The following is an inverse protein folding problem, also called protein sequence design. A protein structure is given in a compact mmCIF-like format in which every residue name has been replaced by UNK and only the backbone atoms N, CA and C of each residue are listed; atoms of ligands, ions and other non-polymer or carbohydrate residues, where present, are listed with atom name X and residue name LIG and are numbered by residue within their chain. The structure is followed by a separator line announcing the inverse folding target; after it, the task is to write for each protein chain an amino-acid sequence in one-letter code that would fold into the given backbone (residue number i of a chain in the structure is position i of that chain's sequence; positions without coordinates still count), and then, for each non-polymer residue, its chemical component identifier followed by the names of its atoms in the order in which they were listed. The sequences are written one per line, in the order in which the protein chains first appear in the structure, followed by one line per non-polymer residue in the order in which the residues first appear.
data_IF_968906597767
#
_entry.id   IF_968906597767
#
_cell.length_a   1.000
_cell.length_b   1.000
_cell.length_c   1.000
_cell.angle_alpha   90.00
_cell.angle_beta   90.00
_cell.angle_gamma   90.00
#
_symmetry.space_group_name_H-M   'P 1'
#
loop_
_entity.id
_entity.type
_entity.pdbx_description
1 polymer ?
#
# COMPACT_ATOMS: atom_id res chain seq x y z
N UNK A 1 -26.58 26.94 0.87
CA UNK A 1 -27.51 28.01 1.38
C UNK A 1 -28.39 27.89 2.28
N UNK A 2 -28.77 28.79 3.13
CA UNK A 2 -29.59 28.82 3.91
C UNK A 2 -30.81 29.21 4.30
N UNK A 3 -31.79 27.92 3.47
CA UNK A 3 -33.67 28.44 3.09
C UNK A 3 -33.76 29.42 3.77
N UNK A 4 -33.39 29.44 5.25
CA UNK A 4 -33.90 30.56 6.02
C UNK A 4 -33.33 31.98 5.75
N UNK A 5 -32.65 32.72 4.83
CA UNK A 5 -32.21 33.67 4.29
C UNK A 5 -33.44 34.13 2.93
N UNK A 6 -34.01 32.85 2.81
CA UNK A 6 -35.12 33.23 1.60
C UNK A 6 -36.27 33.83 2.16
N UNK A 7 -36.41 32.85 3.19
CA UNK A 7 -37.64 32.57 3.76
C UNK A 7 -37.88 34.00 4.40
N UNK A 8 -36.43 34.71 5.10
CA UNK A 8 -36.73 35.94 5.32
C UNK A 8 -36.84 37.12 4.40
N UNK A 9 -36.60 36.97 3.29
CA UNK A 9 -36.83 37.52 2.48
C UNK A 9 -38.26 38.02 2.09
N UNK A 10 -39.19 36.91 1.86
CA UNK A 10 -40.63 37.15 2.03
C UNK A 10 -41.09 38.73 2.59
N UNK A 11 -41.95 39.21 2.12
CA UNK A 11 -43.04 40.13 2.60
C UNK A 11 -43.67 39.73 3.76
N UNK A 12 -43.80 40.87 5.02
CA UNK A 12 -44.37 40.73 5.86
C UNK A 12 -45.93 40.16 5.92
N UNK A 13 -46.69 40.75 4.49
CA UNK A 13 -48.33 39.89 4.39
C UNK A 13 -48.17 38.70 4.06
N UNK A 14 -47.13 38.15 3.89
CA UNK A 14 -47.00 36.24 3.47
C UNK A 14 -46.03 35.50 4.28
N UNK A 15 -45.41 36.09 5.38
CA UNK A 15 -44.97 35.83 6.28
C UNK A 15 -45.65 34.77 7.38
N UNK A 16 -46.44 35.54 7.79
CA UNK A 16 -47.56 34.52 8.44
C UNK A 16 -48.50 33.58 8.08
N UNK A 17 -48.56 33.02 6.76
CA UNK A 17 -49.13 31.91 6.00
C UNK A 17 -48.29 30.75 5.95
N UNK A 18 -48.35 30.03 6.84
CA UNK A 18 -48.24 28.77 7.38
C UNK A 18 -47.98 27.73 6.16
N UNK A 19 -49.27 27.63 5.32
CA UNK A 19 -49.39 26.67 4.09
C UNK A 19 -48.64 27.50 3.00
N UNK A 20 -48.28 28.89 2.85
CA UNK A 20 -47.79 29.49 2.02
C UNK A 20 -46.25 29.16 2.40
N UNK A 21 -45.32 29.37 3.63
CA UNK A 21 -44.46 29.54 3.42
C UNK A 21 -44.45 27.43 4.03
N UNK A 22 -44.51 26.51 3.69
CA UNK A 22 -44.24 25.27 4.21
C UNK A 22 -44.26 25.17 2.56
N UNK A 23 -45.52 25.30 1.55
CA UNK A 23 -44.89 25.22 0.11
C UNK A 23 -43.68 25.93 -0.09
N UNK A 24 -43.27 26.73 -0.13
CA UNK A 24 -42.42 27.89 -0.44
C UNK A 24 -40.53 26.98 -0.13
N UNK A 25 -41.10 26.45 0.97
CA UNK A 25 -39.64 26.16 1.92
C UNK A 25 -39.62 24.26 1.10
N UNK A 26 -40.34 23.30 0.89
CA UNK A 26 -40.30 22.67 0.17
C UNK A 26 -39.99 22.77 -1.32
N UNK A 27 -40.61 23.66 -1.75
CA UNK A 27 -39.73 23.90 -3.30
C UNK A 27 -38.57 24.50 -3.34
N UNK A 28 -38.03 25.47 -2.21
CA UNK A 28 -36.48 25.78 -2.00
C UNK A 28 -35.77 25.00 -1.60
N UNK A 29 -35.91 23.53 -0.98
CA UNK A 29 -35.47 22.87 -0.34
C UNK A 29 -34.48 21.84 -1.14
N UNK A 30 -35.60 21.65 -2.52
CA UNK A 30 -35.12 20.37 -3.39
C UNK A 30 -33.94 21.39 -4.13
N UNK A 31 -33.73 22.96 -4.20
CA UNK A 31 -32.93 23.89 -5.26
C UNK A 31 -31.64 23.84 -4.30
N UNK A 32 -31.63 23.92 -2.84
CA UNK A 32 -30.69 23.86 -2.01
C UNK A 32 -29.82 22.39 -1.90
N UNK A 33 -30.55 21.15 -2.04
CA UNK A 33 -29.93 19.93 -2.58
C UNK A 33 -29.40 20.39 -3.34
N UNK A 34 -29.76 20.52 -4.89
CA UNK A 34 -28.95 19.92 -5.65
C UNK A 34 -28.21 21.65 -5.69
N UNK A 35 -27.63 22.63 -4.71
CA UNK A 35 -26.75 23.81 -4.73
C UNK A 35 -25.68 22.78 -3.99
N UNK A 36 -25.87 22.35 -2.85
CA UNK A 36 -25.43 21.47 -2.21
C UNK A 36 -24.88 20.18 -2.71
N UNK A 37 -25.41 19.06 -3.63
CA UNK A 37 -24.62 18.28 -4.55
C UNK A 37 -22.87 19.24 -5.33
N UNK A 38 -23.87 20.26 -6.45
CA UNK A 38 -23.06 21.10 -6.65
C UNK A 38 -22.03 21.47 -6.24
N UNK A 39 -21.65 22.24 -5.10
CA UNK A 39 -21.04 22.98 -4.58
C UNK A 39 -19.84 21.41 -3.57
N UNK A 40 -20.23 20.59 -3.46
CA UNK A 40 -19.71 19.51 -2.88
C UNK A 40 -18.69 18.33 -4.07
N UNK A 41 -19.12 18.24 -5.39
CA UNK A 41 -19.48 18.00 -6.17
C UNK A 41 -17.20 17.92 -6.88
N UNK A 42 -16.56 19.01 -6.23
CA UNK A 42 -15.44 18.88 -6.73
C UNK A 42 -14.45 18.16 -5.41
N UNK A 43 -14.98 17.87 -4.31
CA UNK A 43 -15.02 17.07 -3.15
C UNK A 43 -14.95 15.80 -3.05
N UNK A 44 -16.29 15.12 -3.82
CA UNK A 44 -17.01 13.97 -3.72
C UNK A 44 -16.11 13.59 -5.31
N UNK A 45 -15.72 13.81 -5.89
CA UNK A 45 -14.77 13.92 -7.08
C UNK A 45 -13.31 13.62 -6.87
N UNK A 46 -12.82 14.04 -5.88
CA UNK A 46 -11.59 14.32 -5.41
C UNK A 46 -10.92 12.61 -5.30
N UNK A 47 -9.52 12.34 -6.09
CA UNK A 47 -9.28 11.02 -5.55
C UNK A 47 -9.09 10.33 -3.83
N UNK A 48 -9.17 11.47 -3.23
CA UNK A 48 -8.79 10.89 -1.44
C UNK A 48 -9.97 10.59 -1.31
N UNK A 49 -11.31 11.52 -1.21
CA UNK A 49 -12.36 11.79 -0.62
C UNK A 49 -13.59 10.41 -1.41
N UNK A 50 -13.15 10.41 -2.82
CA UNK A 50 -14.39 9.70 -3.52
C UNK A 50 -14.23 8.16 -3.29
N UNK A 51 -15.61 7.79 -3.56
CA UNK A 51 -16.18 6.65 -2.98
C UNK A 51 -17.01 5.56 -3.93
N UNK A 52 -16.96 4.45 -3.82
CA UNK A 52 -17.75 3.65 -4.66
C UNK A 52 -17.73 3.98 -6.02
N UNK A 53 -18.88 4.00 -6.65
CA UNK A 53 -19.39 4.73 -8.35
C UNK A 53 -18.27 6.02 -8.62
N UNK A 54 -18.36 7.07 -7.67
CA UNK A 54 -17.16 7.89 -7.58
C UNK A 54 -15.52 7.49 -8.07
N UNK A 55 -15.34 6.73 -7.65
CA UNK A 55 -14.01 6.13 -7.76
C UNK A 55 -13.82 5.35 -8.87
N UNK A 56 -15.06 4.39 -9.48
CA UNK A 56 -15.21 3.41 -10.22
C UNK A 56 -15.24 4.66 -11.81
N UNK A 57 -16.09 5.83 -11.49
CA UNK A 57 -15.75 6.77 -12.60
C UNK A 57 -14.38 7.30 -12.29
N UNK A 58 -13.94 7.41 -11.53
CA UNK A 58 -12.67 8.02 -11.76
C UNK A 58 -11.70 7.19 -12.23
N UNK A 59 -11.85 5.84 -12.15
CA UNK A 59 -10.62 5.05 -12.85
C UNK A 59 -11.45 4.72 -14.29
N UNK A 60 -12.32 4.94 -14.67
CA UNK A 60 -12.57 5.39 -16.13
C UNK A 60 -11.58 6.28 -16.82
N UNK A 61 -11.69 7.72 -16.16
CA UNK A 61 -11.09 8.65 -16.54
C UNK A 61 -9.54 8.41 -16.74
N UNK A 62 -9.04 7.67 -15.59
CA UNK A 62 -7.49 7.50 -15.52
C UNK A 62 -7.02 6.15 -16.44
N UNK A 63 -7.83 5.25 -17.04
CA UNK A 63 -7.90 4.20 -17.65
C UNK A 63 -7.28 3.14 -16.74
N UNK A 64 -7.68 3.14 -15.53
CA UNK A 64 -8.08 1.60 -14.96
C UNK A 64 -8.70 1.16 -14.21
N UNK A 65 -10.07 -0.35 -14.51
CA UNK A 65 -10.43 -0.55 -13.60
C UNK A 65 -10.45 -1.27 -12.90
N UNK A 66 -11.79 -1.22 -11.52
CA UNK A 66 -11.73 -1.78 -10.58
C UNK A 66 -11.65 -3.00 -10.81
N UNK A 67 -11.74 -4.07 -11.40
CA UNK A 67 -11.53 -5.29 -11.51
C UNK A 67 -10.15 -5.58 -12.08
N UNK A 68 -9.24 -6.12 -11.84
CA UNK A 68 -7.72 -7.30 -12.37
C UNK A 68 -8.05 -7.73 -13.38
N UNK A 69 -7.13 -7.66 -13.99
CA UNK A 69 -7.04 -8.64 -15.45
C UNK A 69 -6.56 -10.32 -15.17
N UNK A 70 -6.18 -10.29 -13.49
CA UNK A 70 -5.71 -11.72 -13.21
C UNK A 70 -6.49 -11.86 -12.21
N UNK A 71 -6.40 -13.47 -11.56
CA UNK A 71 -7.08 -13.60 -10.36
C UNK A 71 -5.84 -13.48 -9.48
N UNK A 72 -6.28 -12.77 -8.33
CA UNK A 72 -4.99 -12.89 -7.30
C UNK A 72 -4.93 -14.21 -6.57
N UNK A 73 -3.44 -14.45 -5.73
CA UNK A 73 -3.55 -15.45 -5.28
C UNK A 73 -4.57 -15.80 -4.01
N UNK A 74 -4.64 -16.91 -3.44
CA UNK A 74 -5.72 -17.40 -2.56
C UNK A 74 -6.98 -17.24 -2.42
N UNK A 75 -7.89 -17.21 -4.38
CA UNK A 75 -8.92 -16.83 -3.70
C UNK A 75 -9.36 -15.86 -3.67
N UNK A 76 -8.62 -14.28 -3.75
CA UNK A 76 -8.99 -13.46 -3.31
C UNK A 76 -9.92 -12.60 -4.16
N UNK A 77 -11.02 -12.03 -3.70
CA UNK A 77 -11.81 -11.32 -5.11
C UNK A 77 -10.82 -10.14 -5.93
N UNK A 78 -11.17 -11.01 -7.34
CA UNK A 78 -10.19 -9.87 -8.46
C UNK A 78 -10.85 -8.29 -8.25
N UNK A 79 -11.86 -7.86 -7.80
CA UNK A 79 -12.52 -6.77 -7.56
C UNK A 79 -12.20 -6.05 -6.21
N UNK A 80 -11.69 -4.92 -6.38
CA UNK A 80 -10.60 -4.47 -5.45
C UNK A 80 -11.51 -3.59 -4.16
N UNK A 81 -11.27 -3.58 -2.91
CA UNK A 81 -11.88 -2.46 -2.23
C UNK A 81 -11.64 -1.17 -2.69
N UNK A 82 -12.08 0.24 -2.06
CA UNK A 82 -12.03 1.33 -2.39
C UNK A 82 -10.68 2.07 -2.24
N UNK A 83 -9.91 1.06 -0.61
CA UNK A 83 -8.84 1.64 -0.18
C UNK A 83 -7.82 1.05 -1.25
N UNK A 84 -7.37 0.23 -1.82
CA UNK A 84 -6.78 -0.87 -2.47
C UNK A 84 -6.84 -0.36 -4.24
N UNK A 85 -8.02 0.53 -4.39
CA UNK A 85 -8.62 0.39 -5.63
C UNK A 85 -7.47 2.42 -5.67
N UNK A 86 -7.90 3.06 -4.84
CA UNK A 86 -7.74 4.36 -4.76
C UNK A 86 -6.04 4.32 -4.54
N UNK A 87 -5.21 3.20 -4.30
CA UNK A 87 -3.85 3.33 -4.29
C UNK A 87 -3.37 2.90 -5.69
N UNK A 88 -4.30 2.08 -6.57
CA UNK A 88 -3.82 1.56 -7.71
C UNK A 88 -4.15 2.75 -9.05
N UNK A 89 -5.47 3.66 -8.40
CA UNK A 89 -5.42 4.82 -9.39
C UNK A 89 -4.59 6.29 -8.78
N UNK A 90 -4.04 5.88 -7.96
CA UNK A 90 -2.97 7.38 -7.45
C UNK A 90 -1.48 6.54 -8.12
N UNK A 91 -1.13 5.05 -7.92
CA UNK A 91 -0.11 5.19 -8.32
C UNK A 91 -0.52 5.12 -10.26
N UNK A 92 -1.04 5.35 -10.75
CA UNK A 92 -1.47 5.17 -12.29
C UNK A 92 -1.52 6.40 -12.54
N UNK A 93 -1.69 7.59 -12.08
CA UNK A 93 -1.40 9.14 -12.09
C UNK A 93 -0.52 9.30 -12.62
N UNK A 94 0.60 8.74 -11.52
CA UNK A 94 1.84 8.77 -11.13
C UNK A 94 2.58 8.38 -12.34
N UNK A 95 2.50 7.36 -12.50
CA UNK A 95 2.67 6.40 -13.59
C UNK A 95 2.48 7.25 -15.32
N UNK A 96 1.54 7.72 -15.39
CA UNK A 96 1.24 8.73 -16.56
C UNK A 96 1.87 10.33 -16.84
N UNK A 97 2.43 10.74 -15.68
CA UNK A 97 2.92 11.60 -15.62
C UNK A 97 4.50 11.73 -15.22
N UNK A 98 4.83 10.44 -15.21
CA UNK A 98 6.54 9.69 -15.03
C UNK A 98 7.38 10.20 -16.58
N UNK A 99 8.30 10.94 -15.95
CA UNK A 99 9.33 11.27 -17.57
C UNK A 99 10.46 10.04 -17.87
N UNK A 100 10.20 9.08 -17.22
CA UNK A 100 11.02 8.33 -17.60
C UNK A 100 12.21 7.82 -17.00
N UNK A 101 12.88 8.88 -16.09
CA UNK A 101 14.14 8.39 -15.23
C UNK A 101 13.94 7.98 -14.00
N UNK A 102 14.25 7.64 -13.57
CA UNK A 102 15.05 6.87 -12.57
C UNK A 102 14.58 7.40 -11.15
N UNK A 103 15.61 8.83 -11.23
CA UNK A 103 15.18 9.55 -9.51
C UNK A 103 13.23 9.87 -9.74
N UNK A 104 12.94 10.28 -10.73
CA UNK A 104 11.24 10.83 -10.34
C UNK A 104 10.82 9.60 -10.11
N UNK A 105 10.94 8.39 -10.07
CA UNK A 105 9.97 7.27 -9.87
C UNK A 105 10.25 6.78 -8.33
N UNK A 106 11.39 7.16 -8.03
CA UNK A 106 11.66 6.86 -6.38
C UNK A 106 10.91 8.46 -5.87
N UNK A 107 11.22 9.12 -6.41
CA UNK A 107 9.98 10.46 -6.34
C UNK A 107 8.20 9.86 -5.97
N UNK A 108 8.22 10.26 -7.09
CA UNK A 108 6.85 8.80 -6.73
C UNK A 108 6.39 7.83 -6.28
N UNK A 109 7.26 7.10 -6.30
CA UNK A 109 7.08 5.59 -5.35
C UNK A 109 6.82 6.10 -3.84
N UNK A 110 7.65 6.75 -3.01
CA UNK A 110 7.87 7.72 -1.64
C UNK A 110 6.49 8.34 -1.41
N UNK A 111 6.44 8.95 -2.57
CA UNK A 111 5.08 9.59 -2.74
C UNK A 111 3.69 8.77 -2.24
N UNK A 112 3.95 8.15 -2.81
CA UNK A 112 2.54 6.66 -2.60
C UNK A 112 2.91 6.30 -1.29
N UNK A 113 3.99 5.40 -1.25
CA UNK A 113 3.99 4.37 -0.42
C UNK A 113 5.27 5.23 0.72
N UNK A 114 4.89 5.42 2.19
CA UNK A 114 5.45 5.58 3.57
C UNK A 114 5.92 4.45 4.14
N UNK A 115 5.22 3.24 3.77
CA UNK A 115 6.14 1.93 4.45
C UNK A 115 6.88 0.72 3.45
N UNK A 116 6.94 1.16 2.21
CA UNK A 116 7.71 -0.05 1.33
C UNK A 116 8.75 0.84 0.88
N UNK A 117 9.75 0.36 0.73
CA UNK A 117 10.61 0.67 -0.11
C UNK A 117 11.56 0.36 -1.57
N UNK A 118 11.57 1.25 -2.35
CA UNK A 118 11.79 0.74 -4.00
C UNK A 118 13.30 0.61 -4.18
N UNK A 119 13.90 0.00 -5.11
CA UNK A 119 15.65 -0.14 -4.93
C UNK A 119 15.38 -0.31 -6.67
N UNK A 120 15.34 0.20 -7.36
CA UNK A 120 15.55 -0.61 -9.12
C UNK A 120 16.94 -0.82 -9.14
N UNK A 121 17.12 -1.70 -10.10
CA UNK A 121 18.54 -1.84 -11.14
C UNK A 121 18.54 -2.24 -12.34
N UNK A 122 19.32 -1.74 -12.60
CA UNK A 122 19.52 -1.63 -14.18
C UNK A 122 20.31 -3.13 -14.51
N UNK A 123 19.62 -4.09 -15.44
CA UNK A 123 20.27 -5.21 -15.46
C UNK A 123 20.90 -4.55 -17.03
N UNK A 124 21.23 -3.43 -17.74
CA UNK A 124 21.66 -3.44 -19.08
C UNK A 124 21.10 -4.38 -20.21
N UNK A 125 20.24 -5.38 -19.92
CA UNK A 125 19.64 -6.41 -20.89
C UNK A 125 18.17 -6.14 -21.18
N UNK A 126 17.62 -4.80 -21.51
CA UNK A 126 16.34 -4.46 -21.51
C UNK A 126 15.47 -4.68 -20.23
N UNK A 127 16.25 -5.66 -19.09
CA UNK A 127 15.38 -5.56 -17.79
C UNK A 127 15.92 -4.51 -16.35
N UNK A 128 14.96 -4.55 -15.66
CA UNK A 128 15.49 -3.91 -14.37
C UNK A 128 15.36 -4.83 -13.48
N UNK A 129 15.63 -5.18 -12.01
CA UNK A 129 15.36 -5.10 -11.38
C UNK A 129 14.73 -4.49 -10.20
N UNK A 130 13.43 -4.56 -9.60
CA UNK A 130 13.03 -3.93 -8.41
C UNK A 130 12.72 -4.78 -6.84
N UNK A 131 13.65 -3.97 -6.60
CA UNK A 131 13.79 -4.96 -4.94
C UNK A 131 13.13 -3.79 -4.25
N UNK A 132 11.97 -4.49 -3.77
CA UNK A 132 11.11 -4.15 -2.51
C UNK A 132 11.03 -4.41 -1.17
N UNK A 133 11.17 -3.56 -0.71
CA UNK A 133 11.26 -3.49 1.09
C UNK A 133 10.80 -3.22 2.16
N UNK A 134 10.11 -3.94 2.64
CA UNK A 134 8.52 -3.34 3.58
C UNK A 134 8.16 -4.52 3.78
N UNK A 135 6.90 -4.27 4.57
CA UNK A 135 6.34 -5.05 5.05
C UNK A 135 5.05 -5.07 3.72
N UNK A 136 4.78 -6.37 3.32
CA UNK A 136 3.97 -6.31 1.71
C UNK A 136 2.41 -7.02 2.26
N UNK A 137 1.74 -6.69 2.35
CA UNK A 137 0.07 -7.72 1.98
C UNK A 137 0.19 -8.19 0.92
N UNK A 138 -0.39 -9.24 0.87
CA UNK A 138 -0.40 -10.31 -0.23
C UNK A 138 -0.88 -9.74 -1.46
N UNK A 139 -1.76 -8.75 -1.59
CA UNK A 139 -2.81 -8.32 -2.50
C UNK A 139 -1.65 -6.92 -3.28
N UNK A 140 -1.24 -6.38 -2.46
CA UNK A 140 -0.05 -5.06 -3.11
C UNK A 140 1.01 -6.45 -3.37
N UNK A 141 1.26 -7.55 -2.94
CA UNK A 141 2.05 -7.75 -3.64
C UNK A 141 1.94 -8.46 -5.42
N UNK A 142 0.65 -8.88 -5.07
CA UNK A 142 0.13 -9.62 -6.29
C UNK A 142 0.17 -7.92 -7.50
N UNK A 143 -0.20 -7.23 -6.64
CA UNK A 143 -0.46 -6.10 -7.51
C UNK A 143 1.22 -5.08 -8.59
N UNK A 144 1.57 -5.68 -6.96
CA UNK A 144 3.40 -4.95 -7.79
C UNK A 144 3.95 -5.86 -8.71
N UNK A 145 3.87 -7.56 -8.65
CA UNK A 145 4.53 -8.27 -9.22
C UNK A 145 3.91 -7.94 -11.37
N UNK A 146 2.43 -7.88 -10.83
CA UNK A 146 1.91 -7.79 -12.40
C UNK A 146 1.92 -6.14 -13.04
N UNK A 147 2.65 -5.49 -12.40
CA UNK A 147 3.05 -4.18 -12.80
C UNK A 147 1.80 -2.98 -12.93
N UNK A 148 1.11 -3.27 -11.70
CA UNK A 148 0.07 -1.89 -11.55
C UNK A 148 0.59 -0.95 -10.87
N UNK A 149 1.74 -1.38 -9.59
CA UNK A 149 2.30 0.00 -8.91
C UNK A 149 3.40 0.65 -8.97
N UNK A 150 4.46 -0.63 -10.08
CA UNK A 150 5.83 -0.25 -10.22
C UNK A 150 5.68 0.71 -11.63
N UNK A 151 6.29 1.87 -11.21
CA UNK A 151 6.56 2.41 -13.23
C UNK A 151 7.71 1.78 -13.68
N UNK A 152 7.58 1.60 -14.82
CA UNK A 152 8.00 0.73 -16.20
C UNK A 152 8.43 1.74 -17.31
N UNK A 153 9.19 1.74 -17.93
CA UNK A 153 8.91 1.63 -19.18
C UNK A 153 8.52 1.05 -20.15
N UNK A 154 8.01 1.05 -21.58
CA UNK A 154 7.68 0.25 -22.13
C UNK A 154 8.42 -0.59 -22.74
N UNK A 155 8.16 -1.91 -23.02
CA UNK A 155 9.54 -2.78 -23.51
C UNK A 155 10.71 -3.53 -22.63
N UNK A 156 10.50 -2.67 -21.41
CA UNK A 156 10.98 -3.53 -20.47
C UNK A 156 10.68 -4.01 -19.38
N UNK A 157 11.69 -5.50 -19.22
CA UNK A 157 10.92 -6.24 -18.43
C UNK A 157 11.11 -6.32 -16.90
N UNK A 158 10.49 -6.00 -16.22
CA UNK A 158 10.40 -6.51 -14.17
C UNK A 158 10.76 -7.53 -13.72
N UNK A 159 11.64 -7.86 -13.31
CA UNK A 159 11.92 -8.81 -12.22
C UNK A 159 11.79 -8.25 -10.99
N UNK A 160 10.93 -8.54 -9.61
CA UNK A 160 10.09 -8.16 -8.52
C UNK A 160 11.10 -9.47 -7.28
N UNK A 161 12.16 -8.59 -7.21
CA UNK A 161 12.71 -9.00 -5.54
C UNK A 161 12.03 -8.62 -4.15
N UNK A 162 11.21 -9.16 -3.52
CA UNK A 162 10.51 -8.87 -2.25
C UNK A 162 11.99 -8.95 -1.23
N UNK A 163 12.56 -7.96 -0.34
CA UNK A 163 13.00 -7.83 1.14
C UNK A 163 12.56 -7.88 1.84
N UNK A 164 11.99 -8.36 2.58
CA UNK A 164 11.40 -8.70 4.27
C UNK A 164 12.18 -8.23 5.26
N UNK A 165 12.85 -7.14 6.23
CA UNK A 165 13.43 -7.78 6.93
C UNK A 165 13.57 -8.63 7.96
N UNK A 166 13.59 -9.88 8.12
CA UNK A 166 13.02 -10.99 9.10
C UNK A 166 13.61 -10.82 10.41
N UNK A 167 13.03 -10.49 11.59
CA UNK A 167 13.86 -10.33 12.65
C UNK A 167 13.48 -11.67 13.76
N UNK A 168 14.88 -12.53 13.31
CA UNK A 168 14.59 -13.83 13.95
C UNK A 168 15.04 -13.71 15.14
N UNK A 169 14.57 -13.75 16.16
CA UNK A 169 14.36 -14.18 17.56
C UNK A 169 14.50 -15.52 18.14
N UNK A 170 15.79 -15.92 18.17
CA UNK A 170 16.03 -17.31 18.52
C UNK A 170 16.13 -17.40 20.61
N UNK A 171 15.17 -17.77 20.65
CA UNK A 171 15.55 -17.84 22.25
C UNK A 171 15.51 -19.73 22.75
N UNK A 172 17.07 -20.28 22.73
CA UNK A 172 17.53 -21.18 23.38
C UNK A 172 17.72 -21.13 24.82
N UNK A 173 16.74 -21.89 25.38
CA UNK A 173 17.05 -22.61 26.60
C UNK A 173 17.76 -23.92 26.89
N UNK A 174 18.92 -23.83 27.43
CA UNK A 174 19.34 -25.12 27.42
C UNK A 174 19.86 -25.39 28.90
N UNK A 175 18.68 -26.50 29.62
CA UNK A 175 18.93 -27.01 30.68
C UNK A 175 19.74 -28.12 30.59
N UNK A 176 21.54 -27.90 30.61
CA UNK A 176 22.30 -29.26 30.52
C UNK A 176 22.47 -30.25 32.13
N UNK A 177 21.69 -31.43 31.17
CA UNK A 177 22.28 -32.57 32.08
C UNK A 177 22.95 -33.39 30.60
N UNK A 178 24.13 -32.67 29.66
CA UNK A 178 24.73 -33.98 29.00
C UNK A 178 25.21 -33.06 27.77
N UNK A 179 26.69 -33.59 27.28
CA UNK A 179 26.61 -32.36 25.91
C UNK A 179 25.54 -32.99 24.64
N UNK A 180 24.92 -31.75 24.48
CA UNK A 180 24.42 -31.89 23.02
C UNK A 180 24.89 -30.51 22.23
N UNK A 181 25.21 -31.18 20.82
CA UNK A 181 25.85 -29.97 20.06
C UNK A 181 24.45 -30.24 19.36
N UNK A 182 23.85 -28.76 19.44
CA UNK A 182 22.88 -28.46 18.41
C UNK A 182 23.29 -27.74 17.12
N UNK A 183 23.39 -28.52 15.98
CA UNK A 183 23.42 -27.67 14.55
C UNK A 183 22.19 -27.30 14.14
N UNK A 184 21.91 -25.90 14.08
CA UNK A 184 20.90 -25.34 13.54
C UNK A 184 21.44 -24.57 11.69
N UNK A 185 20.88 -25.40 10.86
CA UNK A 185 20.74 -25.28 9.10
C UNK A 185 19.70 -24.42 9.26
N UNK A 186 20.16 -23.26 8.84
CA UNK A 186 19.80 -22.42 7.73
C UNK A 186 19.50 -22.04 6.34
N UNK A 187 19.08 -21.84 5.69
CA UNK A 187 18.90 -21.91 4.22
C UNK A 187 18.67 -20.69 3.77
N UNK A 188 19.62 -19.28 3.18
CA UNK A 188 18.86 -18.04 3.14
C UNK A 188 19.46 -17.97 1.58
N UNK A 189 18.67 -17.17 0.85
CA UNK A 189 18.92 -16.52 -0.66
C UNK A 189 20.57 -15.46 -0.37
N UNK A 190 21.56 -16.04 -0.18
CA UNK A 190 22.78 -14.94 -0.48
C UNK A 190 23.23 -13.48 -0.78
N UNK A 191 21.32 -12.82 -1.42
CA UNK A 191 21.15 -11.58 -1.70
C UNK A 191 20.97 -10.79 -0.44
N UNK A 192 20.12 -11.68 0.72
CA UNK A 192 19.47 -11.27 1.83
C UNK A 192 19.87 -10.61 2.94
N UNK A 193 19.67 -9.52 3.68
CA UNK A 193 21.25 -9.01 4.72
C UNK A 193 19.95 -9.38 6.01
N UNK A 194 20.64 -10.15 6.57
CA UNK A 194 19.53 -10.83 7.91
C UNK A 194 20.23 -10.28 9.61
N UNK A 195 19.87 -9.27 9.53
CA UNK A 195 19.88 -8.84 10.89
C UNK A 195 19.59 -10.16 12.42
N UNK A 196 20.75 -10.81 13.02
CA UNK A 196 20.06 -12.24 13.55
C UNK A 196 20.48 -11.38 15.29
N UNK A 197 19.91 -11.48 15.81
CA UNK A 197 19.94 -11.34 17.62
C UNK A 197 19.56 -12.57 18.14
N UNK A 198 20.88 -12.61 18.45
CA UNK A 198 21.49 -14.40 19.71
C UNK A 198 21.21 -13.96 20.66
N UNK A 199 19.59 -13.84 21.49
CA UNK A 199 20.31 -13.67 22.99
C UNK A 199 20.51 -15.45 23.81
N UNK A 200 21.23 -15.85 24.24
CA UNK A 200 21.84 -16.76 24.53
C UNK A 200 21.98 -16.48 26.36
N UNK A 201 21.24 -17.17 26.97
CA UNK A 201 21.15 -17.11 28.55
C UNK A 201 21.63 -18.32 28.96
N UNK A 202 22.85 -18.14 29.64
CA UNK A 202 23.58 -19.37 29.87
C UNK A 202 23.70 -19.35 31.53
N UNK A 203 23.07 -20.47 31.85
CA UNK A 203 23.03 -20.55 33.59
C UNK A 203 24.10 -21.84 33.61
N UNK A 204 25.27 -21.92 33.28
CA UNK A 204 26.36 -23.38 33.77
C UNK A 204 27.55 -22.99 33.35
N UNK A 205 28.75 -23.47 34.35
CA UNK A 205 30.37 -23.26 34.32
C UNK A 205 30.32 -24.44 32.77
N UNK A 206 30.97 -24.09 32.00
CA UNK A 206 31.18 -24.89 30.84
C UNK A 206 31.74 -23.63 29.50
N UNK A 207 32.76 -23.96 28.70
CA UNK A 207 33.16 -23.36 27.48
C UNK A 207 32.44 -23.80 26.37
N UNK A 208 30.85 -23.16 25.70
CA UNK A 208 29.93 -24.12 24.90
C UNK A 208 30.15 -23.45 23.34
N UNK A 209 30.57 -24.23 22.46
CA UNK A 209 31.14 -23.62 21.30
C UNK A 209 29.72 -24.12 20.52
N UNK A 210 28.89 -22.45 19.63
CA UNK A 210 27.88 -23.34 18.78
C UNK A 210 28.38 -22.51 17.22
N UNK A 211 28.08 -23.30 16.50
CA UNK A 211 28.30 -23.28 15.03
C UNK A 211 26.99 -22.94 14.23
N UNK A 212 27.17 -21.61 13.91
CA UNK A 212 25.60 -21.92 12.39
C UNK A 212 26.59 -21.84 11.63
N UNK A 213 25.53 -22.94 10.60
CA UNK A 213 25.95 -22.59 9.35
C UNK A 213 25.18 -22.72 8.45
N UNK A 214 25.38 -21.59 7.60
CA UNK A 214 24.11 -20.80 6.87
C UNK A 214 24.71 -22.12 5.56
N UNK A 215 23.38 -22.70 4.60
CA UNK A 215 23.68 -23.39 2.82
C UNK A 215 24.48 -21.50 2.22
N UNK A 216 25.29 -21.61 1.94
CA UNK A 216 25.48 -20.67 0.98
C UNK A 216 27.06 -20.06 1.15
N UNK A 217 27.49 -21.27 1.86
CA UNK A 217 29.05 -21.25 1.86
C UNK A 217 29.90 -20.07 2.84
N UNK A 218 29.39 -19.52 3.69
CA UNK A 218 30.40 -18.95 4.83
C UNK A 218 29.94 -19.67 6.11
N UNK A 219 30.76 -19.87 6.91
CA UNK A 219 30.99 -20.36 8.44
C UNK A 219 31.22 -18.86 8.90
N UNK A 220 30.23 -18.91 9.80
CA UNK A 220 30.04 -17.70 10.93
C UNK A 220 30.79 -18.56 12.00
N UNK A 221 32.01 -18.35 12.86
CA UNK A 221 32.08 -18.54 14.21
C UNK A 221 32.32 -17.15 15.11
N UNK A 222 31.26 -18.05 15.72
CA UNK A 222 31.01 -16.56 17.21
C UNK A 222 31.59 -17.46 18.56
N UNK A 223 32.27 -16.85 19.16
CA UNK A 223 32.95 -16.98 20.44
C UNK A 223 32.01 -16.07 21.35
N UNK A 224 31.58 -16.75 22.32
CA UNK A 224 30.46 -16.61 23.68
C UNK A 224 31.51 -16.48 24.39
#
# INVERSE_FOLDING_TARGET
MAIDKYLDSITSQHRDKPKYIAWLSSSLTIIDHAYIMTKNMDNDFDLDNAVGQQLDILGQVIGRKRTLNFQPLNDHNPVLDDETYRLVLKSKVAMNMWDGKTESAYEIWNNIFDDIGLQLQDNQDMSLTAYVTGYVNQIRQDLIQHGYIVPKPEGVRINYIGRTPIDFKVHSAMVVYSQQISTIQMSFDPTEKIDMKLHSRITVQGIQKTTIKCEGGKEIHGNI
#
